data_IF_007837225589
#
_entry.id   IF_007837225589
#
_cell.length_a   1.000
_cell.length_b   1.000
_cell.length_c   1.000
_cell.angle_alpha   90.00
_cell.angle_beta   90.00
_cell.angle_gamma   90.00
#
_symmetry.space_group_name_H-M   'P 1'
#
loop_
_entity.id
_entity.type
_entity.pdbx_description
1 polymer ?
#
# COMPACT_ATOMS: atom_id res chain seq x y z
N UNK A 1 11.95 19.87 11.20
CA UNK A 1 11.35 18.40 11.58
C UNK A 1 10.66 19.23 13.05
N UNK A 2 10.23 20.44 12.93
CA UNK A 2 9.65 20.74 14.45
C UNK A 2 8.08 21.54 14.19
N UNK A 3 7.67 21.17 13.32
CA UNK A 3 6.21 21.63 12.88
C UNK A 3 4.74 20.96 13.30
N UNK A 4 5.27 19.95 13.50
CA UNK A 4 3.85 18.99 13.29
C UNK A 4 2.73 18.41 14.85
N UNK A 5 4.04 18.45 15.77
CA UNK A 5 3.45 18.43 17.30
C UNK A 5 2.27 19.07 17.39
N UNK A 6 1.71 20.26 17.11
CA UNK A 6 1.08 21.50 17.98
C UNK A 6 -0.44 21.19 18.03
N UNK A 7 -0.39 20.95 17.17
CA UNK A 7 -2.36 20.43 16.79
C UNK A 7 -2.93 19.71 16.91
N UNK A 8 -2.87 18.09 17.61
CA UNK A 8 -3.03 17.28 17.45
C UNK A 8 -3.12 15.77 18.75
N UNK A 9 -3.77 16.66 19.54
CA UNK A 9 -3.37 15.93 20.91
C UNK A 9 -4.73 15.45 21.74
N UNK A 10 -5.53 14.59 21.57
CA UNK A 10 -6.77 13.80 21.76
C UNK A 10 -7.31 12.80 21.62
N UNK A 11 -6.60 12.28 22.57
CA UNK A 11 -7.26 11.04 23.44
C UNK A 11 -8.18 9.51 22.40
N UNK A 12 -7.48 8.49 22.84
CA UNK A 12 -7.73 7.26 23.08
C UNK A 12 -8.29 7.30 24.88
N UNK A 13 -9.30 7.07 24.85
CA UNK A 13 -9.88 7.38 26.88
C UNK A 13 -10.46 5.97 26.76
N UNK A 14 -10.31 5.33 28.10
CA UNK A 14 -10.77 4.16 28.67
C UNK A 14 -11.00 4.69 30.44
N UNK A 15 -12.39 4.59 30.17
CA UNK A 15 -12.61 4.96 31.92
C UNK A 15 -13.39 5.83 31.97
N UNK A 16 -14.27 6.42 33.04
CA UNK A 16 -15.24 7.21 33.64
C UNK A 16 -15.25 8.65 33.98
N UNK A 17 -15.99 8.98 33.27
CA UNK A 17 -16.10 11.06 33.64
C UNK A 17 -15.63 11.51 35.76
N UNK A 18 -14.96 12.93 34.91
CA UNK A 18 -14.70 13.58 36.20
C UNK A 18 -15.02 14.96 35.54
N UNK A 19 -15.91 15.98 35.69
CA UNK A 19 -16.36 16.92 34.86
C UNK A 19 -15.33 18.41 35.49
N UNK A 20 -14.69 18.66 34.72
CA UNK A 20 -14.41 20.40 34.54
C UNK A 20 -14.38 20.95 33.18
N UNK A 21 -15.15 22.43 33.20
CA UNK A 21 -15.38 23.29 32.16
C UNK A 21 -14.01 23.70 31.86
N UNK A 22 -13.75 23.28 30.00
CA UNK A 22 -13.13 24.31 29.11
C UNK A 22 -13.49 23.67 28.10
N UNK A 23 -13.35 24.63 27.01
CA UNK A 23 -14.01 24.90 25.87
C UNK A 23 -13.62 23.82 24.78
N UNK A 24 -14.11 23.06 24.18
CA UNK A 24 -13.60 21.70 23.25
C UNK A 24 -12.87 22.33 22.40
N UNK A 25 -11.98 21.95 21.80
CA UNK A 25 -11.28 22.56 20.42
C UNK A 25 -12.65 21.64 19.57
N UNK A 26 -12.85 22.58 18.21
CA UNK A 26 -13.71 21.56 17.32
C UNK A 26 -13.14 20.04 17.10
N UNK A 27 -14.11 19.21 17.29
CA UNK A 27 -13.95 17.67 16.71
C UNK A 27 -13.38 17.60 14.90
N UNK A 28 -12.29 17.19 14.90
CA UNK A 28 -12.39 16.73 12.96
C UNK A 28 -13.13 15.72 12.70
N UNK A 29 -14.15 14.89 12.87
CA UNK A 29 -14.75 14.33 13.22
C UNK A 29 -16.24 14.76 12.27
N UNK A 30 -15.36 14.88 10.63
CA UNK A 30 -16.31 14.61 9.12
C UNK A 30 -16.11 13.40 8.94
N UNK A 31 -17.52 12.74 9.33
CA UNK A 31 -17.77 11.52 9.25
C UNK A 31 -18.04 11.55 8.11
N UNK A 32 -16.92 10.55 7.05
CA UNK A 32 -17.29 10.54 5.76
C UNK A 32 -18.27 9.72 5.51
N UNK A 33 -19.37 10.21 5.43
CA UNK A 33 -20.95 9.33 4.86
C UNK A 33 -20.67 9.33 3.46
N UNK A 34 -19.74 8.32 3.44
CA UNK A 34 -20.19 7.65 1.86
C UNK A 34 -21.59 6.91 2.08
N UNK A 35 -22.79 7.65 1.41
CA UNK A 35 -24.31 7.71 0.96
C UNK A 35 -23.76 6.24 0.54
N UNK A 36 -24.12 5.23 1.05
CA UNK A 36 -24.31 3.79 0.82
C UNK A 36 -25.72 3.62 1.06
N UNK A 37 -26.72 3.88 0.01
CA UNK A 37 -28.16 3.59 0.61
C UNK A 37 -28.30 2.64 1.04
N UNK A 38 -28.38 2.59 2.15
CA UNK A 38 -28.78 1.23 3.38
C UNK A 38 -30.07 1.07 3.19
N UNK A 39 -30.73 1.67 2.40
CA UNK A 39 -32.26 1.17 2.14
C UNK A 39 -32.66 0.97 1.02
N UNK A 40 -33.57 -0.68 1.33
CA UNK A 40 -33.72 -1.49 0.66
C UNK A 40 -33.58 -2.93 0.81
N UNK A 41 -35.10 -3.51 1.34
CA UNK A 41 -35.26 -5.17 1.56
C UNK A 41 -34.92 -5.60 -0.18
N UNK A 42 -33.95 -5.86 -0.10
CA UNK A 42 -33.31 -7.10 -1.49
C UNK A 42 -31.70 -7.33 -1.19
N UNK A 43 -31.63 -8.88 -1.87
CA UNK A 43 -30.70 -9.67 -2.13
C UNK A 43 -29.06 -8.54 -1.93
N UNK A 44 -28.33 -9.21 -0.85
CA UNK A 44 -27.22 -8.49 -0.54
C UNK A 44 -26.28 -8.65 -1.84
N UNK A 45 -26.73 -6.94 -3.01
CA UNK A 45 -25.57 -7.69 -3.74
C UNK A 45 -24.65 -7.33 -3.38
N UNK A 46 -23.90 -8.65 -3.96
CA UNK A 46 -21.96 -8.74 -4.12
C UNK A 46 -21.56 -7.34 -4.60
N UNK A 47 -20.64 -6.85 -3.79
CA UNK A 47 -20.03 -5.90 -4.35
C UNK A 47 -18.66 -6.24 -5.40
N UNK A 48 -18.13 -6.11 -6.48
CA UNK A 48 -17.39 -6.36 -7.26
C UNK A 48 -16.41 -5.19 -7.11
N UNK A 49 -14.69 -5.61 -6.35
CA UNK A 49 -14.09 -4.70 -6.33
C UNK A 49 -12.57 -4.95 -7.11
N UNK A 50 -12.07 -4.19 -7.72
CA UNK A 50 -11.04 -4.36 -8.42
C UNK A 50 -9.62 -3.84 -7.86
N UNK A 51 -9.00 -4.60 -7.62
CA UNK A 51 -7.27 -3.92 -6.69
C UNK A 51 -6.31 -3.85 -7.56
N UNK A 52 -5.67 -3.34 -7.99
CA UNK A 52 -4.52 -2.66 -8.31
C UNK A 52 -2.83 -2.65 -7.72
N UNK A 53 -2.31 -3.89 -7.99
CA UNK A 53 -1.03 -3.99 -7.47
C UNK A 53 -0.07 -3.13 -7.90
N UNK A 54 1.55 -2.72 -7.10
CA UNK A 54 1.97 -1.84 -7.97
C UNK A 54 3.05 -3.37 -8.45
N UNK A 55 3.33 -4.15 -7.40
CA UNK A 55 4.52 -5.26 -7.67
C UNK A 55 3.84 -6.77 -8.13
N UNK A 56 4.67 -7.59 -8.29
CA UNK A 56 4.31 -8.81 -8.57
C UNK A 56 4.90 -10.04 -7.45
N UNK A 57 6.16 -9.29 -6.70
CA UNK A 57 7.24 -9.83 -5.71
C UNK A 57 6.12 -9.09 -4.57
N UNK A 58 6.23 -10.75 -3.44
CA UNK A 58 5.81 -10.31 -1.92
C UNK A 58 6.40 -9.43 -1.35
N UNK A 59 6.44 -8.06 -1.66
CA UNK A 59 6.21 -6.62 -0.52
C UNK A 59 5.97 -6.89 0.39
N UNK A 60 6.19 -5.50 1.19
CA UNK A 60 4.92 -4.88 2.37
C UNK A 60 3.73 -4.73 1.64
N UNK A 61 3.34 -3.91 0.60
CA UNK A 61 2.57 -4.00 -0.08
C UNK A 61 1.79 -4.31 -0.38
N UNK A 62 2.48 -5.32 -1.05
CA UNK A 62 1.60 -6.63 -1.92
C UNK A 62 1.08 -8.38 -0.80
N UNK A 63 1.83 -7.70 0.96
CA UNK A 63 1.36 -8.76 1.65
C UNK A 63 -0.10 -7.90 2.45
N UNK A 64 0.05 -6.49 2.58
CA UNK A 64 -1.11 -6.08 2.84
C UNK A 64 -2.27 -6.33 2.50
N UNK A 65 -2.00 -6.29 0.46
CA UNK A 65 -2.98 -6.81 -0.32
C UNK A 65 -2.98 -7.83 -0.20
N UNK A 66 -2.72 -8.99 0.08
CA UNK A 66 -3.20 -10.65 0.09
C UNK A 66 -3.74 -10.21 1.63
N UNK A 67 -3.93 -9.97 2.48
CA UNK A 67 -4.03 -10.50 3.65
C UNK A 67 -5.70 -9.50 4.50
N UNK A 68 -5.46 -8.61 3.10
CA UNK A 68 -6.95 -7.76 3.07
C UNK A 68 -7.36 -8.81 2.00
N UNK A 69 -7.33 -9.16 0.77
CA UNK A 69 -7.97 -9.97 0.22
C UNK A 69 -8.80 -11.25 0.83
N UNK A 70 -7.32 -12.17 1.40
CA UNK A 70 -8.12 -12.89 2.18
C UNK A 70 -8.90 -12.47 3.16
N UNK A 71 -9.11 -11.82 3.91
CA UNK A 71 -9.80 -11.70 4.95
C UNK A 71 -11.41 -11.35 4.60
N UNK A 72 -11.54 -10.79 3.25
CA UNK A 72 -12.74 -10.16 2.74
C UNK A 72 -13.89 -11.04 2.70
N UNK A 73 -15.15 -10.61 3.06
CA UNK A 73 -16.24 -11.47 3.33
C UNK A 73 -16.33 -11.97 1.97
N UNK A 74 -16.63 -13.05 1.08
CA UNK A 74 -16.72 -13.60 -0.03
C UNK A 74 -18.34 -13.53 -0.53
N UNK A 75 -19.47 -13.40 0.40
CA UNK A 75 -20.50 -13.36 0.31
C UNK A 75 -21.61 -11.89 0.08
N UNK A 76 -19.95 -10.85 0.15
CA UNK A 76 -19.71 -9.32 0.62
C UNK A 76 -19.52 -8.82 -0.75
N UNK A 77 -18.41 -9.28 -1.05
CA UNK A 77 -17.28 -9.13 -1.55
C UNK A 77 -16.44 -9.78 -2.96
N UNK A 78 -16.54 -9.58 -4.14
CA UNK A 78 -15.96 -10.30 -5.19
C UNK A 78 -15.00 -9.39 -5.30
N UNK A 79 -13.27 -9.94 -5.10
CA UNK A 79 -12.10 -9.78 -5.56
C UNK A 79 -11.73 -9.85 -6.90
N UNK A 80 -11.00 -8.66 -7.76
CA UNK A 80 -10.48 -9.57 -8.91
C UNK A 80 -8.90 -8.19 -8.47
N UNK A 81 -8.02 -9.05 -8.60
CA UNK A 81 -6.78 -8.21 -8.32
C UNK A 81 -5.72 -8.58 -9.82
N UNK A 82 -5.73 -7.27 -10.16
CA UNK A 82 -4.45 -6.81 -11.24
C UNK A 82 -3.30 -6.68 -11.02
N UNK A 83 -2.39 -7.69 -11.34
CA UNK A 83 -0.86 -7.51 -11.02
C UNK A 83 -0.17 -7.51 -12.39
N UNK A 84 1.56 -6.37 -12.23
CA UNK A 84 1.78 -6.05 -13.36
C UNK A 84 2.80 -7.17 -14.56
N UNK A 85 2.95 -8.06 -13.70
CA UNK A 85 3.48 -10.03 -14.50
C UNK A 85 2.82 -10.91 -13.10
N UNK A 86 3.73 -12.29 -13.55
CA UNK A 86 3.66 -13.00 -12.80
C UNK A 86 4.67 -12.91 -11.59
N UNK A 87 4.34 -13.34 -10.72
CA UNK A 87 5.55 -13.66 -9.62
C UNK A 87 5.16 -14.38 -8.32
N UNK A 88 5.86 -14.24 -7.22
CA UNK A 88 5.60 -14.58 -5.66
C UNK A 88 3.98 -14.45 -5.28
N UNK A 89 3.44 -13.43 -5.60
CA UNK A 89 2.14 -12.45 -5.13
C UNK A 89 0.76 -13.39 -5.86
N UNK A 90 1.42 -13.59 -7.58
CA UNK A 90 0.43 -14.23 -8.26
C UNK A 90 -0.48 -15.70 -7.49
N UNK A 91 1.11 -16.69 -6.99
CA UNK A 91 1.23 -18.02 -6.97
C UNK A 91 0.34 -17.72 -4.70
N UNK A 92 0.51 -17.00 -4.31
CA UNK A 92 -0.01 -16.89 -2.96
C UNK A 92 -1.95 -16.13 -3.58
N UNK A 93 -2.01 -15.54 -4.49
CA UNK A 93 -3.15 -14.83 -4.42
C UNK A 93 -4.07 -16.11 -5.03
N UNK A 94 -3.05 -17.17 -5.70
CA UNK A 94 -4.18 -18.58 -6.50
C UNK A 94 -4.44 -19.76 -5.44
N UNK A 95 -3.51 -19.54 -4.44
CA UNK A 95 -3.70 -20.48 -3.35
C UNK A 95 -5.01 -20.24 -2.41
N UNK A 96 -5.26 -18.68 -2.06
CA UNK A 96 -6.29 -18.07 -1.62
C UNK A 96 -7.32 -18.04 -2.33
N UNK A 97 -7.65 -19.20 -3.75
CA UNK A 97 -8.62 -18.92 -4.21
C UNK A 97 -8.92 -17.68 -5.32
N UNK A 98 -7.96 -16.94 -5.70
CA UNK A 98 -8.31 -16.16 -5.93
C UNK A 98 -7.52 -15.87 -7.77
N UNK A 99 -7.91 -16.00 -8.58
CA UNK A 99 -7.28 -16.00 -10.15
C UNK A 99 -7.06 -14.58 -10.29
N UNK A 100 -5.36 -14.26 -10.66
CA UNK A 100 -5.14 -12.86 -10.52
C UNK A 100 -5.04 -12.47 -12.12
N UNK A 101 -5.48 -11.35 -12.60
CA UNK A 101 -5.31 -10.95 -13.53
C UNK A 101 -3.87 -10.43 -13.90
N UNK A 102 -3.72 -10.97 -15.19
CA UNK A 102 -1.81 -10.33 -15.42
C UNK A 102 -1.96 -9.40 -16.33
N UNK A 103 -1.58 -8.18 -16.46
CA UNK A 103 -1.88 -7.01 -17.42
C UNK A 103 -0.26 -6.61 -17.09
N UNK A 104 0.34 -6.72 -18.49
CA UNK A 104 1.70 -5.73 -18.30
C UNK A 104 1.45 -3.61 -18.76
N UNK A 105 1.05 -3.37 -17.82
CA UNK A 105 0.55 -2.03 -17.83
C UNK A 105 1.73 -0.99 -17.88
N UNK A 106 2.99 -0.98 -17.35
CA UNK A 106 4.07 -0.37 -17.30
C UNK A 106 5.05 -0.74 -18.85
N UNK A 107 4.65 -1.82 -19.60
CA UNK A 107 5.58 -2.33 -20.68
C UNK A 107 7.21 -2.61 -19.95
N UNK A 108 8.24 -2.00 -21.00
CA UNK A 108 9.61 -1.63 -20.94
C UNK A 108 9.61 -0.56 -19.99
N UNK A 109 8.70 0.52 -19.88
CA UNK A 109 8.76 1.73 -18.47
C UNK A 109 8.85 0.77 -16.99
N UNK A 110 8.89 -0.29 -17.24
CA UNK A 110 9.21 -1.19 -15.12
C UNK A 110 10.84 -0.90 -15.10
N UNK A 111 11.66 -0.49 -15.97
CA UNK A 111 13.17 0.01 -15.96
C UNK A 111 13.92 1.03 -15.86
N UNK A 112 12.85 1.68 -16.13
CA UNK A 112 12.45 3.71 -16.30
C UNK A 112 13.20 4.06 -14.96
N UNK A 113 14.67 4.69 -14.63
CA UNK A 113 14.85 4.60 -13.48
C UNK A 113 15.95 6.28 -13.53
N UNK A 114 16.14 6.53 -12.56
CA UNK A 114 17.10 7.92 -12.80
C UNK A 114 18.28 8.18 -13.47
N UNK A 115 18.59 6.80 -13.94
CA UNK A 115 19.95 6.63 -14.87
C UNK A 115 19.82 6.05 -16.07
N UNK A 116 18.40 6.14 -16.52
CA UNK A 116 18.00 5.89 -17.97
C UNK A 116 18.26 6.30 -18.97
N UNK A 117 18.86 5.72 -20.26
CA UNK A 117 19.32 6.34 -21.19
C UNK A 117 18.14 6.49 -22.05
N UNK A 118 18.42 7.29 -23.37
CA UNK A 118 17.77 7.86 -24.30
C UNK A 118 17.18 7.03 -25.18
N UNK A 119 17.83 5.63 -25.22
CA UNK A 119 17.56 4.56 -26.03
C UNK A 119 16.17 4.16 -25.00
N UNK A 120 16.42 3.64 -24.08
CA UNK A 120 15.12 3.36 -22.81
C UNK A 120 13.87 4.01 -23.02
N UNK A 121 14.32 5.50 -22.66
CA UNK A 121 13.26 6.28 -23.21
C UNK A 121 12.33 6.23 -24.57
N UNK A 122 13.06 6.13 -25.71
CA UNK A 122 12.12 5.83 -27.00
C UNK A 122 12.07 4.67 -26.95
N UNK A 123 12.51 3.39 -26.34
CA UNK A 123 11.93 1.67 -26.10
C UNK A 123 10.85 2.18 -25.43
N UNK A 124 10.15 2.81 -24.79
CA UNK A 124 9.32 2.86 -23.88
C UNK A 124 8.14 3.89 -24.61
N UNK A 125 8.91 4.85 -25.68
CA UNK A 125 7.78 5.14 -26.13
C UNK A 125 7.10 4.20 -27.29
N UNK A 126 7.53 3.43 -27.83
CA UNK A 126 7.48 2.25 -28.73
C UNK A 126 6.14 1.07 -28.02
N UNK A 127 6.36 1.19 -26.53
CA UNK A 127 4.75 0.70 -25.54
C UNK A 127 3.99 1.28 -25.44
N UNK A 128 4.20 2.19 -25.92
CA UNK A 128 2.39 3.49 -25.53
C UNK A 128 1.17 2.49 -26.08
N UNK A 129 1.28 2.24 -27.53
CA UNK A 129 0.21 1.75 -28.38
C UNK A 129 -0.26 0.24 -27.79
N UNK A 130 0.64 -0.03 -26.70
CA UNK A 130 0.20 -1.72 -25.97
C UNK A 130 -0.47 -1.39 -24.77
N UNK A 131 0.21 0.25 -24.21
CA UNK A 131 -0.59 0.15 -23.21
C UNK A 131 -1.71 0.61 -23.12
N UNK A 132 -2.23 1.98 -24.18
CA UNK A 132 -3.25 2.47 -24.37
C UNK A 132 -4.42 1.08 -24.67
N UNK A 133 -4.11 -0.09 -25.67
CA UNK A 133 -4.90 -0.68 -25.84
C UNK A 133 -4.84 -1.70 -24.58
N UNK A 134 -4.35 -1.52 -23.90
CA UNK A 134 -4.16 -2.54 -22.40
C UNK A 134 -5.00 -1.57 -21.76
N UNK A 135 -5.08 0.12 -21.37
CA UNK A 135 -6.21 0.50 -21.13
C UNK A 135 -7.73 0.49 -21.75
N UNK A 136 -8.09 0.75 -22.78
CA UNK A 136 -9.20 0.17 -23.54
C UNK A 136 -9.37 -0.90 -22.88
N UNK A 137 -8.73 -2.47 -23.39
CA UNK A 137 -9.68 -3.70 -22.60
C UNK A 137 -9.73 -3.85 -21.21
N UNK A 138 -8.90 -2.98 -20.31
CA UNK A 138 -9.54 -2.99 -19.35
C UNK A 138 -10.31 -1.86 -19.00
N UNK A 139 -10.59 -0.96 -19.06
CA UNK A 139 -12.12 0.15 -19.26
C UNK A 139 -13.35 -0.57 -19.37
N UNK A 140 -13.30 -1.50 -20.63
CA UNK A 140 -14.49 -2.60 -21.01
C UNK A 140 -14.08 -3.25 -20.19
N UNK A 141 -13.14 -4.10 -19.80
CA UNK A 141 -13.49 -5.33 -18.67
C UNK A 141 -14.05 -4.29 -16.89
N UNK A 142 -14.08 -3.70 -16.34
CA UNK A 142 -14.44 -2.78 -15.74
C UNK A 142 -16.20 -2.34 -15.85
N UNK A 143 -16.26 -1.47 -16.95
CA UNK A 143 -17.54 -1.05 -16.97
C UNK A 143 -18.38 -2.42 -18.09
N UNK A 144 -18.05 -3.41 -17.81
CA UNK A 144 -19.36 -4.49 -18.53
C UNK A 144 -19.42 -5.57 -17.21
N UNK A 145 -18.71 -5.06 -16.05
CA UNK A 145 -18.42 -5.59 -14.99
C UNK A 145 -19.65 -5.04 -13.71
N UNK A 146 -20.22 -5.39 -13.09
CA UNK A 146 -20.50 -4.61 -11.57
C UNK A 146 -19.68 -4.34 -10.64
N UNK A 147 -18.15 -3.93 -11.21
CA UNK A 147 -17.19 -3.03 -10.73
C UNK A 147 -17.40 -1.89 -10.14
N UNK A 148 -17.52 -1.63 -8.57
CA UNK A 148 -18.12 -0.71 -8.25
C UNK A 148 -16.87 0.24 -7.82
N UNK A 149 -15.65 -0.27 -7.45
CA UNK A 149 -14.39 0.11 -6.85
C UNK A 149 -13.39 -0.19 -7.68
N UNK A 150 -12.19 0.77 -7.49
CA UNK A 150 -11.06 0.49 -7.68
C UNK A 150 -10.04 0.58 -6.88
N UNK A 151 -9.14 0.25 -6.30
CA UNK A 151 -8.42 0.06 -4.95
C UNK A 151 -7.06 0.13 -5.85
N UNK A 152 -6.53 0.95 -5.70
CA UNK A 152 -4.93 1.05 -5.74
C UNK A 152 -3.78 1.22 -5.24
N UNK A 153 -2.95 0.57 -4.92
CA UNK A 153 -1.41 -0.26 -3.78
C UNK A 153 -0.58 0.71 -4.46
N UNK A 154 -0.02 1.45 -3.68
CA UNK A 154 1.39 2.13 -4.24
C UNK A 154 0.98 2.51 -5.38
N UNK A 155 2.21 3.53 -5.79
CA UNK A 155 2.69 4.83 -6.24
C UNK A 155 2.19 4.18 -7.88
N UNK A 156 2.83 3.64 -8.66
CA UNK A 156 2.68 3.10 -10.09
C UNK A 156 1.13 2.14 -10.21
N UNK A 157 0.90 1.78 -9.24
CA UNK A 157 -0.64 1.11 -9.26
C UNK A 157 -1.90 2.57 -9.34
N UNK A 158 -1.28 3.32 -8.36
CA UNK A 158 -2.15 4.59 -8.72
C UNK A 158 -2.41 5.60 -9.94
N UNK A 159 -1.02 5.78 -10.18
CA UNK A 159 -1.03 6.78 -11.68
C UNK A 159 -1.84 5.89 -12.64
N UNK A 160 -0.95 4.32 -12.63
CA UNK A 160 -1.71 3.95 -14.05
C UNK A 160 -3.65 3.97 -13.78
N UNK A 161 -3.64 3.46 -12.45
CA UNK A 161 -5.79 4.03 -12.13
C UNK A 161 -5.99 5.32 -12.76
N UNK A 162 -5.40 6.21 -12.35
CA UNK A 162 -5.29 7.88 -12.89
C UNK A 162 -5.69 7.79 -14.04
N UNK A 163 -4.81 7.05 -15.07
CA UNK A 163 -5.00 7.10 -16.75
C UNK A 163 -6.28 6.35 -16.77
N UNK A 164 -6.69 5.20 -15.93
CA UNK A 164 -7.69 4.37 -16.56
C UNK A 164 -9.30 5.66 -16.02
N UNK A 165 -9.34 6.35 -14.76
CA UNK A 165 -10.14 7.09 -14.57
C UNK A 165 -11.20 7.85 -14.95
N UNK A 166 -10.35 8.27 -16.50
CA UNK A 166 -11.55 8.88 -16.92
C UNK A 166 -12.31 7.57 -18.35
N UNK A 167 -12.21 6.35 -17.94
CA UNK A 167 -12.70 5.71 -18.91
C UNK A 167 -13.34 4.56 -17.95
N UNK A 168 -13.94 4.88 -16.82
CA UNK A 168 -14.41 3.61 -15.71
C UNK A 168 -15.47 4.82 -14.86
N UNK A 169 -16.39 3.84 -14.86
CA UNK A 169 -17.59 4.55 -13.79
C UNK A 169 -17.31 3.71 -12.67
N UNK A 170 -16.10 3.22 -11.89
CA UNK A 170 -16.21 2.91 -10.49
C UNK A 170 -15.20 4.17 -10.03
N UNK A 171 -15.92 3.71 -8.51
CA UNK A 171 -14.80 4.68 -7.40
C UNK A 171 -13.26 4.28 -7.33
N UNK A 172 -12.79 5.41 -6.81
CA UNK A 172 -11.24 4.92 -6.88
C UNK A 172 -10.87 5.54 -5.70
N UNK A 173 -9.74 4.60 -5.43
CA UNK A 173 -8.94 4.80 -3.65
C UNK A 173 -7.98 4.62 -3.90
N UNK A 174 -6.89 5.44 -3.65
CA UNK A 174 -5.52 4.99 -3.77
C UNK A 174 -4.98 4.68 -2.28
N UNK A 175 -4.37 3.73 -2.42
CA UNK A 175 -3.34 2.98 -0.72
C UNK A 175 -1.79 3.34 -1.08
N UNK A 176 -1.20 4.43 -0.51
CA UNK A 176 -0.11 5.06 -0.44
C UNK A 176 0.58 3.98 0.64
N UNK A 177 1.65 3.26 0.14
CA UNK A 177 2.44 2.38 1.57
C UNK A 177 3.91 3.21 1.78
N UNK A 178 4.16 4.02 0.88
CA UNK A 178 6.07 4.60 1.21
C UNK A 178 5.74 6.34 1.24
N UNK A 179 6.85 6.21 1.79
CA UNK A 179 7.13 8.28 1.57
C UNK A 179 8.02 8.55 0.19
N UNK A 180 6.94 9.54 0.30
CA UNK A 180 7.41 10.30 -1.11
C UNK A 180 8.46 11.27 -1.21
N UNK A 181 9.84 10.61 -1.31
CA UNK A 181 11.28 11.10 -1.18
C UNK A 181 11.29 12.10 -2.20
N UNK A 182 10.75 12.37 -3.81
CA UNK A 182 11.45 12.51 -4.61
C UNK A 182 10.38 14.03 -5.09
N UNK A 183 10.76 14.84 -5.04
CA UNK A 183 10.57 16.42 -4.96
C UNK A 183 9.55 16.57 -6.56
N UNK A 184 10.03 16.45 -7.86
CA UNK A 184 9.63 16.48 -9.03
C UNK A 184 8.43 16.08 -9.55
N UNK A 185 8.54 14.62 -9.04
CA UNK A 185 7.48 13.80 -9.38
C UNK A 185 6.26 14.06 -8.50
N UNK A 186 6.78 14.45 -7.13
CA UNK A 186 5.69 14.95 -6.03
C UNK A 186 4.79 15.93 -6.31
N UNK A 187 5.13 16.79 -7.04
CA UNK A 187 3.99 18.15 -7.49
C UNK A 187 2.85 17.64 -8.07
N UNK A 188 2.91 16.38 -9.37
CA UNK A 188 2.25 16.01 -10.25
C UNK A 188 1.46 15.30 -9.57
N UNK A 189 1.91 13.99 -8.94
CA UNK A 189 1.50 13.24 -8.26
C UNK A 189 0.35 13.95 -6.87
N UNK A 190 0.68 14.64 -6.26
CA UNK A 190 0.09 15.13 -5.35
C UNK A 190 -1.04 16.29 -5.83
N UNK A 191 -0.92 16.48 -7.32
CA UNK A 191 -2.05 17.39 -7.64
C UNK A 191 -3.10 16.40 -8.30
N UNK A 192 -2.92 15.26 -8.33
CA UNK A 192 -3.27 14.14 -8.75
C UNK A 192 -3.86 12.98 -7.82
N UNK A 193 -4.02 13.21 -6.70
CA UNK A 193 -4.30 12.43 -5.39
C UNK A 193 -5.51 13.17 -5.09
N UNK A 194 -5.58 14.30 -5.29
CA UNK A 194 -6.56 15.97 -4.84
C UNK A 194 -7.97 15.57 -5.64
N UNK A 195 -7.59 15.01 -7.25
CA UNK A 195 -8.48 15.60 -7.73
C UNK A 195 -9.21 13.87 -7.87
N UNK A 196 -8.80 12.95 -8.08
CA UNK A 196 -8.49 11.58 -8.99
C UNK A 196 -9.29 10.59 -7.84
N UNK A 197 -8.64 9.96 -6.99
CA UNK A 197 -9.52 9.24 -6.10
C UNK A 197 -10.51 9.76 -4.98
N UNK A 198 -11.87 9.37 -4.56
CA UNK A 198 -12.20 9.55 -3.73
C UNK A 198 -11.58 9.78 -2.18
N UNK A 199 -11.01 9.21 -1.64
CA UNK A 199 -10.30 8.87 -0.72
C UNK A 199 -8.61 8.28 -0.92
N UNK A 200 -7.91 8.94 0.25
CA UNK A 200 -6.39 8.49 0.22
C UNK A 200 -6.35 7.93 1.30
N UNK A 201 -5.77 6.61 1.47
CA UNK A 201 -5.72 5.46 2.27
C UNK A 201 -4.11 5.55 2.91
N UNK A 202 -3.55 5.45 4.18
CA UNK A 202 -2.25 5.89 4.45
C UNK A 202 -2.38 4.85 5.53
N UNK A 203 -0.96 4.41 5.85
CA UNK A 203 -0.55 2.94 7.23
C UNK A 203 0.02 4.30 8.53
N UNK A 204 -0.36 5.30 8.58
CA UNK A 204 0.49 6.06 9.15
C UNK A 204 -0.11 7.80 9.15
N UNK A 205 0.17 8.34 10.66
CA UNK A 205 0.31 9.43 10.54
C UNK A 205 1.48 9.98 10.06
N UNK A 206 2.69 9.34 9.57
CA UNK A 206 3.84 10.24 9.45
C UNK A 206 3.56 10.21 7.72
N UNK A 207 2.85 9.88 6.84
CA UNK A 207 2.42 9.57 5.87
C UNK A 207 1.66 10.63 5.48
N UNK A 208 0.30 10.54 6.25
CA UNK A 208 -0.77 11.18 6.89
C UNK A 208 -0.13 12.73 6.24
N UNK A 209 0.77 13.53 7.15
CA UNK A 209 1.44 14.67 6.90
C UNK A 209 2.06 15.24 5.85
N UNK A 210 2.46 13.94 5.01
CA UNK A 210 2.56 14.52 3.74
C UNK A 210 1.19 14.73 3.14
N UNK A 211 0.41 14.72 3.18
CA UNK A 211 -0.80 14.86 2.72
C UNK A 211 -1.96 15.84 3.31
N UNK A 212 -0.92 16.58 4.07
CA UNK A 212 -1.63 17.59 4.90
C UNK A 212 -2.98 18.36 4.23
N UNK A 213 -2.75 18.99 3.16
CA UNK A 213 -3.60 19.75 2.04
C UNK A 213 -4.76 19.22 1.31
N UNK A 214 -4.50 17.71 1.39
CA UNK A 214 -5.86 16.64 0.64
C UNK A 214 -6.73 17.25 1.27
N UNK A 215 -8.13 16.88 0.64
CA UNK A 215 -9.73 16.81 1.34
C UNK A 215 -10.19 15.66 2.61
N UNK A 216 -9.70 14.01 1.74
CA UNK A 216 -10.05 13.30 2.34
C UNK A 216 -8.94 12.21 2.23
N UNK A 217 -8.22 11.94 3.31
CA UNK A 217 -7.09 11.12 4.00
C UNK A 217 -8.03 10.27 5.02
N UNK A 218 -7.18 9.33 4.88
CA UNK A 218 -8.05 8.25 5.88
C UNK A 218 -6.96 7.65 6.50
N UNK A 219 -6.30 7.49 7.57
CA UNK A 219 -5.23 6.78 8.05
C UNK A 219 -5.63 4.76 8.71
N UNK A 220 -5.15 4.27 7.96
CA UNK A 220 -5.76 3.04 7.91
C UNK A 220 -4.38 1.82 8.42
N UNK A 221 -4.21 1.74 9.94
CA UNK A 221 -3.12 1.22 9.91
C UNK A 221 -3.14 -0.69 9.29
N UNK A 222 -1.77 -1.04 8.61
CA UNK A 222 -1.80 -2.33 7.91
C UNK A 222 -2.47 -3.39 9.46
N UNK A 223 -2.84 -4.33 9.21
CA UNK A 223 -3.25 -5.44 9.63
C UNK A 223 -2.57 -6.85 10.14
N UNK A 224 -2.49 -7.41 10.79
CA UNK A 224 -1.44 -8.48 11.17
C UNK A 224 -2.70 -9.74 11.76
N UNK A 225 -2.56 -10.83 11.13
CA UNK A 225 -2.73 -12.27 11.76
C UNK A 225 -2.92 -12.22 13.09
N UNK A 226 -3.10 -12.66 13.68
CA UNK A 226 -2.64 -12.22 15.57
C UNK A 226 -2.78 -14.35 15.76
N UNK A 227 -3.27 -14.72 14.91
CA UNK A 227 -3.40 -15.87 15.08
C UNK A 227 -2.27 -17.06 14.72
N UNK A 228 -1.77 -16.45 13.36
CA UNK A 228 -0.30 -16.71 12.97
C UNK A 228 0.69 -16.32 13.87
N UNK A 229 0.69 -14.71 14.22
CA UNK A 229 1.65 -14.25 15.21
C UNK A 229 1.79 -14.35 16.40
N UNK A 230 1.07 -15.00 16.99
CA UNK A 230 0.97 -15.59 18.78
C UNK A 230 1.24 -17.00 19.13
N UNK A 231 3.10 -16.69 18.92
CA UNK A 231 4.19 -17.51 19.78
C UNK A 231 3.88 -18.46 20.91
N UNK A 232 3.78 -19.39 20.97
CA UNK A 232 3.00 -20.32 22.14
C UNK A 232 3.47 -20.44 23.16
N UNK A 233 5.12 -19.66 23.46
CA UNK A 233 5.95 -19.48 24.56
C UNK A 233 7.19 -18.74 23.87
N UNK A 234 7.85 -18.35 25.15
CA UNK A 234 9.06 -17.17 25.06
C UNK A 234 9.99 -18.41 25.44
N UNK A 235 10.92 -18.25 23.68
CA UNK A 235 11.93 -19.74 24.19
C UNK A 235 12.73 -19.33 25.26
N UNK A 236 13.12 -20.47 26.47
CA UNK A 236 13.48 -19.81 27.46
C UNK A 236 15.14 -20.85 26.95
N UNK A 237 16.43 -20.48 27.54
CA UNK A 237 17.78 -21.28 26.86
C UNK A 237 18.20 -21.19 26.03
N UNK A 238 17.77 -19.99 25.19
CA UNK A 238 18.77 -19.74 23.82
C UNK A 238 19.72 -18.62 24.25
N UNK A 239 20.71 -18.83 22.99
CA UNK A 239 21.75 -17.30 23.13
C UNK A 239 20.87 -16.11 22.62
N UNK A 240 21.19 -14.89 23.42
CA UNK A 240 20.38 -13.92 23.18
C UNK A 240 20.53 -13.64 21.30
N UNK A 241 19.36 -13.28 20.75
CA UNK A 241 19.05 -13.35 19.38
C UNK A 241 18.97 -11.65 19.32
N UNK A 242 19.28 -11.00 18.41
CA UNK A 242 19.19 -9.70 18.05
C UNK A 242 18.92 -9.86 16.08
N UNK A 243 18.03 -9.87 15.68
CA UNK A 243 17.13 -9.89 14.45
C UNK A 243 16.97 -8.50 13.58
N UNK A 244 17.31 -8.58 12.08
CA UNK A 244 17.07 -7.43 11.62
C UNK A 244 16.30 -8.59 10.41
N UNK A 245 14.77 -8.02 10.23
CA UNK A 245 13.74 -8.83 9.17
C UNK A 245 13.42 -7.14 7.94
N UNK A 246 14.14 -7.90 7.13
CA UNK A 246 13.47 -7.00 5.59
C UNK A 246 14.29 -7.09 4.56
N UNK A 247 13.95 -6.67 3.07
CA UNK A 247 14.41 -6.67 2.20
C UNK A 247 15.52 -6.33 2.23
N UNK A 248 16.93 -6.73 1.53
CA UNK A 248 17.87 -6.11 1.47
C UNK A 248 18.22 -5.19 0.23
N UNK A 249 18.61 -3.59 1.28
CA UNK A 249 17.89 -2.23 0.64
C UNK A 249 19.04 -1.55 1.50
N UNK A 250 19.62 -0.77 0.64
CA UNK A 250 20.10 0.30 1.37
C UNK A 250 19.74 0.99 2.50
N UNK A 251 18.39 1.08 2.17
CA UNK A 251 17.86 2.34 3.22
C UNK A 251 17.59 1.34 4.43
N UNK A 252 16.96 0.36 4.09
CA UNK A 252 17.22 -0.98 5.66
C UNK A 252 17.79 -1.04 6.56
N UNK A 253 18.90 -0.41 6.31
CA UNK A 253 20.05 -0.40 7.22
C UNK A 253 20.82 -1.80 7.55
N UNK A 254 20.96 -2.64 6.75
CA UNK A 254 21.76 -3.59 7.16
C UNK A 254 23.21 -3.34 7.37
N UNK A 255 23.85 -2.42 7.01
CA UNK A 255 25.32 -1.95 7.01
C UNK A 255 25.12 -1.63 8.35
N UNK A 256 24.12 -0.29 8.54
CA UNK A 256 24.08 0.03 10.33
C UNK A 256 23.78 -0.93 11.23
N UNK A 257 23.00 -1.97 10.92
CA UNK A 257 22.97 -3.76 11.95
C UNK A 257 24.68 -3.89 12.00
N UNK A 258 24.88 -4.01 11.00
CA UNK A 258 26.28 -5.34 10.92
C UNK A 258 27.29 -4.25 11.65
N UNK A 259 27.23 -2.66 11.64
CA UNK A 259 28.35 -2.24 12.68
C UNK A 259 27.77 -2.53 14.17
N UNK A 260 26.73 -2.56 14.38
CA UNK A 260 26.03 -2.13 15.69
C UNK A 260 26.77 -3.78 16.21
N UNK A 261 26.25 -5.00 15.10
CA UNK A 261 26.74 -6.28 16.13
C UNK A 261 28.21 -6.43 16.32
N UNK A 262 29.23 -5.44 15.27
CA UNK A 262 30.52 -5.50 15.56
C UNK A 262 31.16 -5.01 16.88
N UNK A 263 30.11 -4.08 17.11
CA UNK A 263 30.16 -2.84 18.63
C UNK A 263 29.92 -4.35 19.59
N UNK A 264 28.60 -4.80 19.98
CA UNK A 264 27.92 -5.94 20.69
C UNK A 264 29.23 -7.01 20.83
N UNK A 265 29.31 -7.74 19.68
CA UNK A 265 30.22 -8.48 19.85
C UNK A 265 31.61 -8.69 20.47
N UNK A 266 32.04 -7.55 20.84
CA UNK A 266 33.83 -7.20 21.27
C UNK A 266 33.49 -7.08 22.55
N UNK A 267 31.97 -7.20 23.07
CA UNK A 267 31.52 -6.65 24.90
C UNK A 267 30.33 -8.33 25.37
N UNK A 268 29.86 -8.66 24.09
CA UNK A 268 29.01 -9.88 24.58
C UNK A 268 29.05 -10.55 23.33
N UNK A 269 30.16 -11.61 23.39
CA UNK A 269 30.00 -12.67 22.03
C UNK A 269 29.52 -13.82 22.21
N UNK A 270 28.62 -13.96 23.03
CA UNK A 270 27.31 -14.96 23.65
C UNK A 270 26.15 -14.38 22.49
N UNK A 271 26.03 -13.60 22.03
CA UNK A 271 24.47 -12.70 21.22
C UNK A 271 25.23 -12.91 20.00
N UNK A 272 23.80 -13.52 19.03
CA UNK A 272 23.93 -14.01 18.20
C UNK A 272 22.58 -13.25 16.95
N UNK A 273 23.32 -12.52 15.64
CA UNK A 273 22.72 -11.55 15.08
C UNK A 273 22.02 -12.24 14.02
N UNK A 274 21.08 -11.91 13.59
CA UNK A 274 20.60 -12.58 12.08
C UNK A 274 19.90 -11.65 11.17
N UNK A 275 20.16 -11.84 9.85
CA UNK A 275 19.53 -11.37 9.23
C UNK A 275 18.87 -11.85 8.18
N UNK A 276 17.36 -11.55 7.94
CA UNK A 276 16.62 -12.04 7.07
C UNK A 276 15.81 -11.18 6.20
N UNK A 277 15.77 -11.61 5.13
CA UNK A 277 14.88 -11.00 3.64
C UNK A 277 15.80 -11.31 2.75
N UNK A 278 15.52 -10.83 1.33
CA UNK A 278 15.75 -11.59 0.12
C UNK A 278 15.43 -9.79 -0.77
N UNK A 279 16.29 -10.30 -1.75
CA UNK A 279 16.28 -9.07 -2.83
C UNK A 279 14.98 -9.15 -3.24
N UNK A 280 13.95 -8.19 -3.27
CA UNK A 280 12.47 -7.77 -4.12
C UNK A 280 12.60 -7.08 -4.74
N UNK A 281 13.59 -6.12 -4.96
CA UNK A 281 13.18 -5.06 -6.27
C UNK A 281 14.44 -5.15 -6.63
N UNK A 282 13.79 -5.61 -8.29
CA UNK A 282 14.68 -5.23 -9.31
C UNK A 282 15.29 -3.90 -10.02
N UNK A 283 15.69 -3.30 -9.03
CA UNK A 283 16.19 -2.20 -8.86
C UNK A 283 17.44 -1.60 -9.62
N UNK A 284 17.82 -0.97 -10.96
CA UNK A 284 19.23 -1.22 -11.26
C UNK A 284 19.83 -0.25 -10.28
N UNK A 285 21.41 -0.30 -10.10
CA UNK A 285 21.80 0.51 -9.45
C UNK A 285 22.01 0.31 -7.99
N UNK A 286 22.76 -0.90 -7.65
CA UNK A 286 23.74 -1.50 -6.81
C UNK A 286 25.19 -1.26 -6.97
#
# INVERSE_FOLDING_TARGET
MNGCERNWCGKLDTGPARSHGGRRPAACSRSIALSWDHSGNGAKRVREILHISTGAELGGAERVLLDLVRSLDRERFRVHVLVPRRGRLTEALEEVGISPLVVEYWGRGHRLGRYSSWREYASALRSLPHVGRTLIELARFVNERPIALIHAHGIKAQMFSAALAPFVHAHLIWHVHDFLRHRRFWRFFHALSRTIPEVVLVPSRAVACEFSDHPNVLVIPNGVDLREFSPASKRTGERQRVGMIGAFAPWKGQRVFLQAAEQVSRTMPEVEFLIVGDELYDTTGH
#
